data_IF_512108679578
#
_entry.id   IF_512108679578
#
_cell.length_a   1.000
_cell.length_b   1.000
_cell.length_c   1.000
_cell.angle_alpha   90.00
_cell.angle_beta   90.00
_cell.angle_gamma   90.00
#
_symmetry.space_group_name_H-M   'P 1'
#
loop_
_entity.id
_entity.type
_entity.pdbx_description
1 polymer ?
#
# COMPACT_ATOMS: atom_id res chain seq x y z
N UNK A 1 -24.19 17.72 -16.71
CA UNK A 1 -23.32 17.19 -15.63
C UNK A 1 -22.15 16.36 -15.30
N UNK A 2 -21.31 15.78 -16.44
CA UNK A 2 -20.32 15.37 -16.44
C UNK A 2 -19.62 16.49 -16.15
N UNK A 3 -19.36 17.40 -16.45
CA UNK A 3 -18.34 18.62 -16.44
C UNK A 3 -18.50 19.02 -14.99
N UNK A 4 -19.51 19.51 -14.43
CA UNK A 4 -19.30 19.77 -13.03
C UNK A 4 -19.01 18.83 -12.08
N UNK A 5 -18.97 17.49 -12.60
CA UNK A 5 -18.84 16.17 -11.61
C UNK A 5 -17.24 16.28 -11.64
N UNK A 6 -16.71 16.62 -12.82
CA UNK A 6 -14.95 16.33 -12.64
C UNK A 6 -14.54 17.41 -12.44
N UNK A 7 -15.19 18.74 -12.50
CA UNK A 7 -14.70 20.12 -11.32
C UNK A 7 -14.65 19.63 -10.26
N UNK A 8 -15.63 19.30 -9.18
CA UNK A 8 -16.42 18.66 -7.69
C UNK A 8 -14.92 17.67 -7.80
N UNK A 9 -14.89 17.41 -8.22
CA UNK A 9 -13.82 15.38 -7.88
C UNK A 9 -12.15 16.21 -7.78
N UNK A 10 -11.96 16.83 -8.80
CA UNK A 10 -10.86 17.84 -8.62
C UNK A 10 -10.66 18.63 -7.73
N UNK A 11 -11.35 19.73 -7.30
CA UNK A 11 -11.45 20.37 -5.93
C UNK A 11 -11.68 19.56 -4.87
N UNK A 12 -12.21 18.24 -4.46
CA UNK A 12 -12.44 17.49 -3.53
C UNK A 12 -10.98 17.15 -3.22
N UNK A 13 -10.25 16.48 -4.26
CA UNK A 13 -8.91 16.26 -4.27
C UNK A 13 -8.00 17.12 -3.27
N UNK A 14 -7.92 18.06 -3.66
CA UNK A 14 -7.20 19.49 -3.40
C UNK A 14 -7.83 19.98 -2.00
N UNK A 15 -9.01 19.70 -1.90
CA UNK A 15 -9.07 20.35 -0.48
C UNK A 15 -9.31 19.30 0.71
N UNK A 16 -9.02 18.00 0.60
CA UNK A 16 -8.76 16.63 1.12
C UNK A 16 -7.03 16.91 1.13
N UNK A 17 -6.45 16.99 0.51
CA UNK A 17 -5.05 17.19 0.24
C UNK A 17 -4.15 18.56 1.06
N UNK A 18 -5.16 19.45 1.28
CA UNK A 18 -4.44 20.96 1.97
C UNK A 18 -5.04 20.58 3.29
N UNK A 19 -6.43 19.66 3.49
CA UNK A 19 -6.89 19.60 5.22
C UNK A 19 -5.71 18.59 5.97
N UNK A 20 -5.93 17.64 5.31
CA UNK A 20 -4.57 16.82 6.09
C UNK A 20 -3.50 16.92 5.82
N UNK A 21 -2.72 17.79 4.93
CA UNK A 21 -1.07 18.63 4.99
C UNK A 21 -1.54 19.30 6.18
N UNK A 22 -2.35 20.58 6.73
CA UNK A 22 -2.62 20.98 7.31
C UNK A 22 -2.64 21.08 8.34
N UNK A 23 -3.93 19.37 8.78
CA UNK A 23 -4.22 18.93 9.80
C UNK A 23 -2.83 18.21 10.70
N UNK A 24 -2.57 17.69 9.73
CA UNK A 24 -1.32 16.51 9.48
C UNK A 24 -0.05 17.12 10.40
N UNK A 25 0.78 18.06 9.76
CA UNK A 25 1.65 19.02 10.62
C UNK A 25 1.76 19.40 11.82
N UNK A 26 0.21 19.43 12.27
CA UNK A 26 0.05 19.93 13.78
C UNK A 26 0.24 18.51 14.34
N UNK A 27 0.12 17.53 13.77
CA UNK A 27 -0.48 16.01 14.45
C UNK A 27 0.39 14.94 14.42
N UNK A 28 0.61 15.02 13.16
CA UNK A 28 2.21 13.75 12.89
C UNK A 28 3.24 14.32 12.62
N UNK A 29 4.00 13.95 13.36
CA UNK A 29 5.79 13.66 13.05
C UNK A 29 6.17 12.52 13.16
N UNK A 30 7.03 12.35 11.77
CA UNK A 30 7.67 13.08 11.02
C UNK A 30 6.81 13.51 9.37
N UNK A 31 7.43 14.71 9.14
CA UNK A 31 6.67 15.59 7.57
C UNK A 31 6.34 14.43 6.48
N UNK A 32 7.39 13.30 6.62
CA UNK A 32 6.91 12.98 5.46
C UNK A 32 5.62 11.86 5.41
N UNK A 33 5.25 11.49 6.55
CA UNK A 33 4.53 11.09 7.00
C UNK A 33 2.96 11.49 6.66
N UNK A 34 3.01 12.81 6.98
CA UNK A 34 1.71 14.12 6.77
C UNK A 34 1.84 13.83 5.28
N UNK A 35 2.83 14.29 4.52
CA UNK A 35 2.47 14.32 2.80
C UNK A 35 2.36 12.88 2.37
N UNK A 36 2.31 12.27 2.93
CA UNK A 36 1.80 11.18 2.52
C UNK A 36 0.16 10.58 2.53
N UNK A 37 0.01 10.61 4.22
CA UNK A 37 -1.47 10.73 4.11
C UNK A 37 -2.17 11.75 3.56
N UNK A 38 -1.85 13.06 3.35
CA UNK A 38 -2.38 14.26 2.33
C UNK A 38 -2.41 13.70 1.04
N UNK A 39 -1.58 13.20 0.23
CA UNK A 39 -1.85 12.94 -0.89
C UNK A 39 -2.77 11.48 -1.18
N UNK A 40 -2.86 10.17 -0.19
CA UNK A 40 -3.95 9.69 -0.22
C UNK A 40 -5.40 9.85 0.04
N UNK A 41 -5.39 10.27 0.95
CA UNK A 41 -6.22 11.41 1.42
C UNK A 41 -7.68 11.51 0.38
N UNK A 42 -7.22 12.65 -0.33
CA UNK A 42 -8.21 12.83 -1.37
C UNK A 42 -9.14 11.84 -2.45
N UNK A 43 -8.33 11.02 -3.21
CA UNK A 43 -8.20 9.73 -3.84
C UNK A 43 -9.19 8.54 -3.12
N UNK A 44 -8.58 8.07 -1.58
CA UNK A 44 -9.27 7.18 -0.62
C UNK A 44 -10.29 7.77 -0.37
N UNK A 45 -10.94 9.13 -0.06
CA UNK A 45 -12.14 9.11 0.39
C UNK A 45 -12.98 9.43 -0.99
N UNK A 46 -12.53 10.20 -2.05
CA UNK A 46 -13.36 9.86 -2.89
C UNK A 46 -13.64 9.15 -3.72
N UNK A 47 -12.84 7.58 -3.52
CA UNK A 47 -13.15 6.71 -4.26
C UNK A 47 -14.07 5.75 -3.43
N UNK A 48 -14.05 6.04 -2.31
CA UNK A 48 -14.96 6.05 -0.95
C UNK A 48 -16.44 6.42 -0.89
N UNK A 49 -16.19 7.09 -0.97
CA UNK A 49 -17.74 7.94 -1.76
C UNK A 49 -18.84 7.67 -3.13
N UNK A 50 -17.80 7.27 -4.00
CA UNK A 50 -18.43 6.62 -5.35
C UNK A 50 -18.83 5.14 -5.02
N UNK A 51 -18.62 4.36 -4.37
CA UNK A 51 -18.20 3.48 -3.81
C UNK A 51 -19.62 3.64 -3.20
N UNK A 52 -19.86 4.10 -2.03
CA UNK A 52 -21.19 4.17 -1.39
C UNK A 52 -22.36 5.19 -2.58
N UNK A 53 -22.34 5.38 -3.41
CA UNK A 53 -23.48 6.11 -4.39
C UNK A 53 -23.45 5.11 -5.45
N UNK A 54 -22.73 3.96 -5.56
CA UNK A 54 -23.14 3.00 -6.41
C UNK A 54 -23.73 2.05 -5.71
N UNK A 55 -23.97 1.53 -4.25
CA UNK A 55 -24.21 0.68 -3.02
C UNK A 55 -25.37 1.08 -2.80
N UNK A 56 -25.61 2.33 -2.43
CA UNK A 56 -27.53 3.05 -2.01
C UNK A 56 -27.88 3.49 -3.29
N UNK A 57 -27.42 3.76 -4.39
CA UNK A 57 -27.98 4.23 -5.72
C UNK A 57 -28.11 5.48 -5.65
N UNK A 58 -27.48 6.45 -4.47
CA UNK A 58 -27.39 7.99 -4.58
C UNK A 58 -26.74 8.54 -5.56
N UNK A 59 -26.95 10.06 -5.87
CA UNK A 59 -26.53 10.81 -6.45
C UNK A 59 -25.28 10.89 -6.32
N UNK A 60 -24.05 10.65 -6.81
CA UNK A 60 -22.53 10.80 -6.85
C UNK A 60 -22.23 12.13 -6.67
N UNK A 61 -23.08 13.17 -7.35
CA UNK A 61 -22.43 14.60 -7.65
C UNK A 61 -22.91 15.31 -6.27
N UNK A 62 -24.18 14.76 -5.66
CA UNK A 62 -24.77 14.90 -4.16
C UNK A 62 -23.47 14.67 -2.99
N UNK A 63 -23.00 13.72 -3.13
CA UNK A 63 -21.91 12.92 -2.08
C UNK A 63 -20.38 13.83 -2.43
N UNK A 64 -20.49 14.68 -3.56
CA UNK A 64 -19.22 15.50 -3.79
C UNK A 64 -19.27 16.63 -2.87
N UNK A 65 -20.32 17.19 -2.85
CA UNK A 65 -20.79 18.12 -1.52
C UNK A 65 -20.04 17.91 0.29
N UNK A 66 -19.68 16.78 0.33
CA UNK A 66 -19.38 16.63 1.96
C UNK A 66 -17.84 17.15 1.91
N UNK A 67 -16.99 16.22 0.94
CA UNK A 67 -16.06 17.13 1.21
C UNK A 67 -15.80 18.56 1.33
N UNK A 68 -16.19 19.38 0.26
CA UNK A 68 -16.42 20.78 0.67
C UNK A 68 -16.53 21.33 1.65
N UNK A 69 -17.44 20.35 2.85
CA UNK A 69 -17.47 20.77 4.18
C UNK A 69 -15.28 21.25 4.79
N UNK A 70 -15.16 20.30 4.29
CA UNK A 70 -13.47 20.47 4.86
C UNK A 70 -12.83 21.92 4.11
N UNK A 71 -13.60 23.11 2.88
CA UNK A 71 -13.06 23.99 3.31
C UNK A 71 -12.95 25.30 4.62
N UNK A 72 -13.97 25.26 4.80
CA UNK A 72 -14.28 25.76 5.98
C UNK A 72 -13.22 26.01 7.23
N UNK A 73 -12.61 24.54 7.38
CA UNK A 73 -11.62 24.52 8.60
C UNK A 73 -10.13 24.77 7.70
N UNK A 74 -10.13 24.58 6.36
CA UNK A 74 -9.46 24.72 5.41
C UNK A 74 -8.51 26.32 5.81
N UNK A 75 -9.35 26.91 5.49
CA UNK A 75 -9.82 28.47 5.16
C UNK A 75 -9.56 29.30 6.65
N UNK A 76 -9.93 28.46 7.63
CA UNK A 76 -9.82 29.33 9.02
C UNK A 76 -8.48 29.01 9.38
N UNK A 77 -7.89 27.89 9.14
CA UNK A 77 -6.35 27.50 9.67
C UNK A 77 -5.30 27.76 8.66
N UNK A 78 -5.67 28.24 7.33
CA UNK A 78 -4.60 29.24 6.32
C UNK A 78 -4.01 29.70 6.94
N UNK A 79 -3.08 29.67 7.12
CA UNK A 79 -1.65 30.45 7.60
C UNK A 79 -0.39 29.93 6.81
N UNK A 80 -0.04 30.80 5.80
CA UNK A 80 1.24 30.26 5.11
C UNK A 80 2.40 30.38 5.74
N UNK A 81 2.62 30.91 6.84
CA UNK A 81 3.68 30.59 8.01
C UNK A 81 3.73 29.67 8.26
N UNK A 82 2.89 28.52 8.43
CA UNK A 82 2.77 27.31 9.10
C UNK A 82 2.60 26.21 8.46
N UNK A 83 2.83 26.73 7.00
CA UNK A 83 2.70 25.25 5.71
C UNK A 83 4.22 25.09 5.55
N UNK A 84 4.33 24.19 6.17
CA UNK A 84 5.83 24.20 5.73
C UNK A 84 6.11 22.85 5.19
N UNK A 85 6.23 23.00 3.42
CA UNK A 85 6.75 22.38 2.43
C UNK A 85 8.36 22.32 2.74
N UNK A 86 8.64 21.27 2.96
CA UNK A 86 10.02 20.73 3.07
C UNK A 86 9.79 20.23 1.41
N UNK A 87 10.65 21.63 0.54
CA UNK A 87 11.13 21.34 -0.60
C UNK A 87 11.98 20.14 -0.63
N UNK A 88 11.66 18.84 -1.06
CA UNK A 88 12.92 18.05 -1.54
C UNK A 88 14.15 18.91 -1.59
N UNK A 89 15.32 17.71 -1.07
CA UNK A 89 16.70 17.76 -1.64
C UNK A 89 16.50 18.03 -2.71
N UNK A 90 17.18 18.70 -3.52
CA UNK A 90 17.66 18.74 -4.90
C UNK A 90 17.83 16.90 -6.16
N UNK A 91 18.96 16.32 -4.64
CA UNK A 91 19.65 15.18 -4.94
C UNK A 91 17.65 13.78 -4.94
N UNK A 92 16.95 14.80 -4.19
CA UNK A 92 15.97 13.53 -4.16
C UNK A 92 15.20 13.94 -5.55
N UNK A 93 15.10 15.22 -6.18
CA UNK A 93 14.21 15.67 -7.86
C UNK A 93 15.03 14.18 -8.43
N UNK A 94 16.27 14.13 -8.64
CA UNK A 94 17.20 13.55 -9.51
C UNK A 94 16.71 11.62 -9.09
N UNK A 95 16.67 11.24 -8.07
CA UNK A 95 16.10 9.94 -7.67
C UNK A 95 14.69 9.94 -8.21
N UNK A 96 14.01 11.40 -7.78
CA UNK A 96 12.81 10.80 -8.59
C UNK A 96 12.59 10.51 -9.71
N UNK A 97 13.31 11.70 -10.61
CA UNK A 97 13.05 11.83 -11.76
C UNK A 97 13.54 10.32 -12.66
N UNK A 98 14.46 9.86 -12.31
CA UNK A 98 15.23 8.64 -12.86
C UNK A 98 14.26 7.44 -12.14
N UNK A 99 13.89 7.06 -11.03
CA UNK A 99 12.58 6.85 -10.74
C UNK A 99 11.66 6.47 -11.78
N UNK A 100 10.89 7.78 -12.22
CA UNK A 100 9.59 7.67 -12.66
C UNK A 100 9.92 7.62 -14.08
N UNK A 101 11.42 7.27 -14.73
CA UNK A 101 12.15 7.41 -15.91
C UNK A 101 11.95 5.46 -15.79
N UNK A 102 13.01 4.75 -15.29
CA UNK A 102 12.86 3.06 -14.79
C UNK A 102 10.78 2.88 -14.70
N UNK A 103 10.49 3.63 -13.79
CA UNK A 103 8.61 2.85 -13.73
C UNK A 103 8.42 3.10 -15.29
N UNK A 104 8.28 3.84 -15.50
CA UNK A 104 7.46 4.29 -17.50
C UNK A 104 8.16 3.15 -18.46
N UNK A 105 9.44 2.37 -17.74
CA UNK A 105 10.22 1.36 -18.96
C UNK A 105 9.58 0.13 -18.31
N UNK A 106 8.77 -0.22 -17.58
CA UNK A 106 8.63 -0.92 -17.28
C UNK A 106 6.78 -1.41 -16.96
N UNK A 107 6.22 -0.54 -17.25
CA UNK A 107 4.89 0.40 -17.08
C UNK A 107 4.26 -0.20 -18.90
N UNK A 108 3.41 -1.18 -18.95
CA UNK A 108 2.85 -1.47 -19.84
C UNK A 108 1.32 -0.67 -19.98
N UNK A 109 0.85 -0.22 -21.40
CA UNK A 109 -0.50 0.45 -21.37
C UNK A 109 -1.78 0.19 -20.31
N UNK A 110 -1.70 -0.95 -20.35
CA UNK A 110 -3.09 -1.59 -19.50
C UNK A 110 -2.79 -2.49 -17.84
N UNK A 111 -1.13 -2.56 -17.96
CA UNK A 111 -0.68 -3.65 -16.55
C UNK A 111 -0.43 -4.54 -16.99
N UNK A 112 -0.24 -5.61 -16.20
CA UNK A 112 -0.36 -6.79 -16.64
C UNK A 112 -1.82 -7.86 -16.01
N UNK A 113 -1.82 -8.63 -16.43
CA UNK A 113 -2.43 -9.91 -16.18
C UNK A 113 -3.71 -9.49 -15.65
N UNK A 114 -3.38 -9.75 -14.21
CA UNK A 114 -4.43 -8.66 -12.78
C UNK A 114 -4.85 -7.36 -12.73
N UNK A 115 -4.16 -6.66 -13.50
CA UNK A 115 -4.68 -5.16 -13.28
C UNK A 115 -5.41 -5.77 -14.69
N UNK A 116 -5.91 -5.49 -15.87
CA UNK A 116 -6.87 -5.32 -16.55
C UNK A 116 -7.91 -6.23 -17.03
N UNK A 117 -7.65 -7.29 -16.07
CA UNK A 117 -8.58 -8.94 -15.58
C UNK A 117 -9.64 -8.69 -14.64
N UNK A 118 -8.70 -7.58 -13.61
CA UNK A 118 -9.60 -7.48 -11.93
C UNK A 118 -9.55 -6.19 -11.79
N UNK A 119 -8.52 -5.30 -12.05
CA UNK A 119 -8.83 -3.96 -11.16
C UNK A 119 -9.35 -3.36 -12.14
N UNK A 120 -8.69 -3.00 -13.74
CA UNK A 120 -9.11 -2.17 -14.23
C UNK A 120 -10.34 -2.62 -15.15
N UNK A 121 -10.75 -3.60 -15.25
CA UNK A 121 -11.99 -4.18 -15.15
C UNK A 121 -13.47 -3.83 -14.36
N UNK A 122 -12.90 -3.93 -12.97
CA UNK A 122 -13.92 -3.50 -12.23
C UNK A 122 -14.07 -1.91 -12.27
N UNK A 123 -13.25 -1.10 -12.44
CA UNK A 123 -13.07 -0.25 -12.64
C UNK A 123 -14.33 0.61 -13.49
N UNK A 124 -14.08 -0.68 -14.69
CA UNK A 124 -15.18 -0.02 -16.19
C UNK A 124 -15.93 -0.77 -15.61
N UNK A 125 -16.54 -1.26 -15.09
CA UNK A 125 -18.19 -2.23 -14.84
C UNK A 125 -18.69 -0.71 -13.75
N UNK A 126 -17.51 -0.18 -12.97
CA UNK A 126 -17.95 0.64 -11.97
C UNK A 126 -18.23 2.79 -12.60
N UNK A 127 -17.52 2.96 -13.08
CA UNK A 127 -17.14 4.24 -14.45
C UNK A 127 -18.89 3.67 -15.13
N UNK A 128 -19.25 2.37 -14.87
CA UNK A 128 -20.94 2.37 -16.14
C UNK A 128 -21.65 2.29 -14.69
N UNK A 129 -21.89 3.44 -14.14
CA UNK A 129 -22.59 3.20 -12.57
C UNK A 129 -24.31 2.64 -12.87
N UNK A 130 -24.62 2.81 -14.04
CA UNK A 130 -25.98 1.72 -14.63
C UNK A 130 -25.81 0.39 -14.27
N UNK A 131 -24.87 -0.04 -14.43
CA UNK A 131 -24.54 -1.76 -14.59
C UNK A 131 -22.92 -2.42 -14.21
N UNK A 132 -22.93 -1.60 -12.96
CA UNK A 132 -21.66 -1.68 -12.14
C UNK A 132 -21.79 -3.36 -11.71
N UNK A 133 -23.05 -3.64 -11.37
CA UNK A 133 -23.37 -4.96 -10.53
C UNK A 133 -23.28 -6.06 -11.85
N UNK A 134 -23.19 -5.75 -12.79
CA UNK A 134 -23.05 -7.09 -14.20
C UNK A 134 -21.63 -7.43 -13.73
N UNK A 135 -20.52 -6.97 -12.87
CA UNK A 135 -19.14 -7.26 -12.89
C UNK A 135 -19.17 -8.63 -11.62
N UNK A 136 -20.85 -9.44 -11.36
CA UNK A 136 -20.64 -10.29 -10.28
C UNK A 136 -21.50 -10.95 -11.51
N UNK A 137 -21.30 -11.20 -12.31
CA UNK A 137 -22.04 -12.36 -13.33
C UNK A 137 -21.49 -13.28 -13.63
N UNK A 138 -21.82 -14.78 -13.16
CA UNK A 138 -21.25 -16.15 -13.15
C UNK A 138 -20.15 -16.52 -14.11
N UNK A 139 -20.13 -15.86 -15.28
CA UNK A 139 -19.37 -15.91 -16.17
C UNK A 139 -18.23 -15.22 -16.13
N UNK A 140 -17.74 -14.16 -15.10
CA UNK A 140 -16.77 -13.17 -14.78
C UNK A 140 -16.16 -13.42 -13.15
N UNK A 141 -16.25 -14.84 -12.97
CA UNK A 141 -15.89 -15.20 -11.66
C UNK A 141 -14.30 -15.50 -11.64
N UNK A 142 -13.80 -15.84 -12.98
CA UNK A 142 -12.20 -15.65 -13.07
C UNK A 142 -11.62 -14.10 -12.61
N UNK A 143 -12.75 -13.01 -12.85
CA UNK A 143 -12.05 -11.83 -12.43
C UNK A 143 -12.07 -11.31 -10.96
N UNK A 144 -12.43 -12.49 -10.10
CA UNK A 144 -12.03 -12.13 -8.59
C UNK A 144 -13.02 -10.89 -7.96
N UNK A 145 -14.79 -11.14 -8.74
CA UNK A 145 -15.98 -10.15 -7.98
C UNK A 145 -15.51 -10.08 -6.55
N UNK A 146 -15.12 -10.87 -5.50
CA UNK A 146 -15.23 -11.08 -4.45
C UNK A 146 -14.47 -9.92 -3.56
N UNK A 147 -13.45 -9.50 -4.47
CA UNK A 147 -12.43 -8.29 -4.21
C UNK A 147 -13.31 -7.10 -4.09
N UNK A 148 -12.75 -6.53 -2.80
CA UNK A 148 -13.49 -5.52 -2.23
C UNK A 148 -12.99 -3.60 -3.46
N UNK A 149 -13.80 -3.13 -3.63
CA UNK A 149 -13.72 -2.25 -4.63
C UNK A 149 -13.30 -0.89 -4.92
N UNK A 150 -12.22 -0.82 -3.73
CA UNK A 150 -11.86 0.60 -3.20
C UNK A 150 -10.96 1.24 -4.43
N UNK A 151 -10.28 0.57 -4.92
CA UNK A 151 -9.35 0.27 -5.89
C UNK A 151 -9.95 0.69 -7.09
N UNK A 152 -10.76 -0.14 -7.72
CA UNK A 152 -10.98 0.26 -8.92
C UNK A 152 -11.72 1.48 -8.84
N UNK A 153 -12.68 1.59 -7.65
CA UNK A 153 -13.56 2.95 -7.32
C UNK A 153 -12.58 4.45 -7.60
N UNK A 154 -11.36 4.52 -7.01
CA UNK A 154 -10.95 5.13 -7.22
C UNK A 154 -10.09 5.59 -8.73
N UNK A 155 -9.94 4.55 -9.69
CA UNK A 155 -9.42 4.56 -11.06
C UNK A 155 -11.09 4.90 -11.53
N UNK A 156 -12.15 4.13 -11.37
CA UNK A 156 -13.30 5.31 -12.01
C UNK A 156 -13.30 6.45 -11.78
N UNK A 157 -13.09 6.95 -10.72
CA UNK A 157 -13.34 8.52 -10.44
C UNK A 157 -12.43 9.40 -11.01
N UNK A 158 -11.54 9.05 -10.66
CA UNK A 158 -9.92 9.73 -11.75
C UNK A 158 -10.91 9.66 -13.22
N UNK A 159 -11.28 8.50 -13.93
CA UNK A 159 -11.93 8.51 -15.02
C UNK A 159 -13.19 9.50 -15.37
N UNK A 160 -13.80 9.75 -14.41
CA UNK A 160 -14.93 10.75 -14.47
C UNK A 160 -14.60 11.77 -14.71
N UNK A 161 -13.17 11.76 -13.64
CA UNK A 161 -12.65 13.73 -13.45
C UNK A 161 -11.94 13.34 -14.71
N UNK A 162 -11.24 13.01 -15.74
CA UNK A 162 -10.39 13.17 -17.05
C UNK A 162 -11.62 12.83 -18.11
N UNK A 163 -13.03 12.84 -17.84
CA UNK A 163 -14.42 12.90 -18.86
C UNK A 163 -14.16 11.76 -19.75
N UNK A 164 -13.39 10.45 -19.55
CA UNK A 164 -13.38 9.18 -20.27
C UNK A 164 -12.63 8.26 -19.82
N UNK A 165 -12.21 7.07 -19.93
CA UNK A 165 -11.50 5.72 -19.68
C UNK A 165 -10.20 5.60 -20.53
N UNK A 166 -9.01 6.11 -19.64
CA UNK A 166 -8.17 6.28 -20.16
C UNK A 166 -6.74 5.67 -19.53
N UNK A 167 -6.04 4.66 -20.38
CA UNK A 167 -5.14 3.90 -19.77
C UNK A 167 -3.85 4.31 -18.84
N UNK A 168 -4.10 5.95 -19.04
CA UNK A 168 -2.70 6.49 -18.11
C UNK A 168 -3.38 6.50 -16.49
N UNK A 169 -4.52 6.42 -16.49
CA UNK A 169 -5.07 6.70 -15.15
C UNK A 169 -4.49 5.66 -13.97
N UNK A 170 -4.95 3.95 -14.64
CA UNK A 170 -4.23 3.31 -13.33
C UNK A 170 -2.36 3.28 -13.30
N UNK A 171 -2.18 3.15 -14.28
CA UNK A 171 -0.26 3.78 -14.45
C UNK A 171 -0.22 4.88 -13.44
N UNK A 172 -0.75 5.90 -13.65
CA UNK A 172 -0.38 6.90 -12.72
C UNK A 172 -1.11 6.56 -11.35
N UNK A 173 -2.05 5.74 -10.97
CA UNK A 173 -2.52 5.68 -9.76
C UNK A 173 -1.39 4.47 -9.22
N UNK A 174 -0.95 3.87 -9.81
CA UNK A 174 0.15 2.90 -9.52
C UNK A 174 2.04 3.58 -9.10
N UNK A 175 2.26 4.62 -9.73
CA UNK A 175 3.30 5.24 -9.94
C UNK A 175 2.98 6.16 -8.94
N UNK A 176 1.66 7.06 -8.13
CA UNK A 176 1.79 7.83 -7.33
C UNK A 176 2.01 6.99 -5.88
N UNK A 177 1.43 5.36 -5.65
CA UNK A 177 2.26 4.79 -5.10
C UNK A 177 3.65 4.23 -4.43
N UNK A 178 4.26 4.30 -6.11
CA UNK A 178 5.18 4.02 -5.99
C UNK A 178 6.11 5.00 -5.61
N UNK A 179 6.63 6.03 -6.08
CA UNK A 179 7.06 7.50 -5.76
C UNK A 179 6.65 7.92 -4.32
N UNK A 180 5.29 7.18 -3.74
CA UNK A 180 5.70 7.60 -1.96
C UNK A 180 5.98 6.64 -1.44
N UNK A 181 6.17 5.30 -1.57
CA UNK A 181 7.03 4.92 -0.99
C UNK A 181 9.33 5.14 -0.84
N UNK A 182 9.07 5.28 -2.57
CA UNK A 182 10.47 6.65 -2.74
C UNK A 182 10.34 7.08 -1.74
N UNK A 183 9.59 8.25 -1.96
CA UNK A 183 10.10 9.22 -0.39
C UNK A 183 9.66 9.15 0.47
N UNK A 184 9.35 8.02 1.03
CA UNK A 184 9.38 7.73 2.27
C UNK A 184 10.58 7.18 2.56
N UNK A 185 11.09 6.21 1.84
CA UNK A 185 12.47 5.35 2.01
C UNK A 185 13.26 6.10 2.42
N UNK A 186 13.50 7.47 1.48
CA UNK A 186 14.57 8.14 1.33
C UNK A 186 14.47 9.18 2.09
N UNK A 187 13.32 9.67 2.75
CA UNK A 187 13.52 11.18 3.82
C UNK A 187 13.48 10.28 5.15
N UNK A 188 13.16 8.75 5.28
CA UNK A 188 13.95 8.28 6.83
C UNK A 188 15.52 8.35 6.57
N UNK A 189 16.21 8.41 5.63
CA UNK A 189 17.45 8.19 5.70
C UNK A 189 17.97 10.01 5.64
N UNK A 190 17.40 10.68 5.73
CA UNK A 190 17.94 11.90 5.82
C UNK A 190 18.29 12.13 7.62
N UNK A 191 19.84 12.81 7.63
CA UNK A 191 20.54 13.65 6.89
C UNK A 191 21.95 13.09 6.25
N UNK A 192 21.64 11.49 6.23
CA UNK A 192 22.71 10.86 5.45
C UNK A 192 22.52 9.91 4.06
N UNK A 193 22.39 11.52 3.27
CA UNK A 193 21.23 11.31 1.65
C UNK A 193 22.72 9.76 0.85
N UNK A 194 24.20 9.52 1.32
CA UNK A 194 24.43 7.93 0.79
C UNK A 194 23.87 7.35 1.44
N UNK A 195 23.27 6.91 1.83
CA UNK A 195 22.74 5.57 2.32
C UNK A 195 21.27 5.84 1.58
N UNK A 196 20.53 6.96 1.78
CA UNK A 196 19.41 6.76 0.91
C UNK A 196 19.65 6.80 -0.61
N UNK A 197 20.93 7.43 -1.24
CA UNK A 197 20.94 7.06 -2.54
C UNK A 197 21.45 5.11 -2.87
N UNK A 198 22.09 5.00 -2.30
CA UNK A 198 22.42 3.33 -2.17
C UNK A 198 20.80 2.63 -2.00
N UNK A 199 20.13 3.22 -1.19
CA UNK A 199 19.26 1.98 -0.94
C UNK A 199 18.39 2.41 -1.99
N UNK A 200 17.78 3.18 -2.28
CA UNK A 200 16.99 3.38 -3.72
C UNK A 200 17.85 2.99 -4.77
N UNK A 201 19.10 3.42 -5.32
CA UNK A 201 19.39 2.24 -6.17
C UNK A 201 18.97 0.76 -6.13
N UNK A 202 19.38 0.17 -5.22
CA UNK A 202 19.17 -1.33 -4.91
C UNK A 202 17.04 -1.33 -5.17
N UNK A 203 16.37 -0.42 -5.27
CA UNK A 203 15.03 -0.48 -5.65
C UNK A 203 15.09 -0.23 -6.97
N UNK A 204 15.49 0.30 -7.50
CA UNK A 204 15.76 0.38 -8.82
C UNK A 204 15.95 -0.48 -9.69
N UNK A 205 16.98 -1.12 -8.87
CA UNK A 205 17.67 -2.38 -10.03
C UNK A 205 17.16 -3.49 -9.56
N UNK A 206 15.89 -3.23 -8.66
CA UNK A 206 15.08 -4.39 -8.43
C UNK A 206 14.50 -5.02 -9.39
N UNK A 207 14.74 -5.81 -10.27
CA UNK A 207 13.76 -6.06 -11.82
C UNK A 207 12.42 -6.64 -10.97
N UNK A 208 12.45 -7.31 -10.03
CA UNK A 208 11.13 -7.89 -9.82
C UNK A 208 10.20 -7.12 -8.90
N UNK A 209 10.95 -6.41 -7.97
CA UNK A 209 10.36 -5.11 -7.45
C UNK A 209 9.80 -4.15 -7.95
N UNK A 210 10.15 -3.43 -9.36
CA UNK A 210 10.08 -2.47 -10.62
C UNK A 210 8.97 -3.38 -11.36
N UNK A 211 8.98 -4.78 -11.82
CA UNK A 211 7.55 -5.25 -12.57
C UNK A 211 6.20 -5.11 -11.44
N UNK A 212 6.32 -5.69 -10.38
CA UNK A 212 5.24 -5.54 -9.53
C UNK A 212 4.52 -4.36 -9.04
N UNK A 213 5.29 -3.20 -8.88
CA UNK A 213 5.00 -2.03 -8.86
C UNK A 213 4.72 -1.54 -10.21
N UNK A 214 4.80 -1.72 -11.25
CA UNK A 214 4.92 -0.96 -12.68
C UNK A 214 3.64 -1.95 -13.04
N UNK A 215 3.30 -3.08 -12.70
CA UNK A 215 2.22 -3.64 -13.36
C UNK A 215 0.66 -3.51 -12.75
N UNK A 216 0.21 -2.40 -12.32
CA UNK A 216 -0.96 -1.88 -11.95
C UNK A 216 -1.48 -2.59 -11.04
N UNK A 217 -1.04 -3.76 -10.47
CA UNK A 217 -1.38 -4.48 -9.21
C UNK A 217 -2.13 -3.53 -8.11
N UNK A 218 -3.15 -4.31 -7.55
CA UNK A 218 -3.40 -3.94 -6.16
C UNK A 218 -2.16 -3.96 -4.93
N UNK A 219 -1.33 -4.76 -5.26
CA UNK A 219 -0.21 -5.37 -4.53
C UNK A 219 0.64 -3.97 -4.14
N UNK A 220 1.04 -3.31 -4.70
CA UNK A 220 1.68 -1.75 -4.77
C UNK A 220 0.86 -0.76 -3.86
N UNK A 221 -0.17 -0.66 -3.89
CA UNK A 221 -1.17 -0.17 -2.74
C UNK A 221 -1.08 -1.01 -1.12
N UNK A 222 -1.01 -2.17 -1.60
CA UNK A 222 -1.12 -2.92 -0.31
C UNK A 222 0.46 -2.76 0.47
N UNK A 223 1.44 -2.77 -0.27
CA UNK A 223 2.65 -2.68 0.02
C UNK A 223 2.53 -1.12 0.43
N UNK A 224 2.51 -0.08 0.16
CA UNK A 224 2.56 1.28 0.72
C UNK A 224 1.45 1.37 2.10
N UNK A 225 0.57 0.76 1.83
CA UNK A 225 -0.19 0.51 3.23
C UNK A 225 0.29 -0.02 4.72
N UNK A 226 0.58 -1.00 4.12
CA UNK A 226 1.54 -2.07 5.11
C UNK A 226 3.05 -0.65 5.77
N UNK A 227 3.45 -0.55 4.78
CA UNK A 227 4.71 0.74 5.13
C UNK A 227 4.42 1.50 6.04
N UNK A 228 3.22 2.25 5.79
CA UNK A 228 2.49 3.50 6.49
C UNK A 228 1.81 2.73 8.08
N UNK A 229 1.66 1.47 7.89
CA UNK A 229 1.02 1.09 9.18
C UNK A 229 2.06 0.89 10.25
N UNK A 230 3.65 0.04 9.92
CA UNK A 230 4.48 -0.22 10.11
C UNK A 230 5.60 1.00 10.90
N UNK A 231 5.18 1.84 10.07
CA UNK A 231 5.61 3.63 10.47
C UNK A 231 5.06 4.03 11.84
N UNK A 232 3.35 3.97 11.91
CA UNK A 232 2.49 4.25 12.75
C UNK A 232 3.09 3.66 14.01
N UNK A 233 3.24 2.13 14.12
CA UNK A 233 3.58 1.32 15.11
C UNK A 233 5.11 1.81 15.28
N UNK A 234 6.20 1.95 14.75
CA UNK A 234 7.49 2.02 15.11
C UNK A 234 7.49 3.60 15.76
N UNK A 235 7.06 4.77 15.17
CA UNK A 235 7.15 5.86 15.56
C UNK A 235 6.18 6.81 16.47
N UNK A 236 5.16 5.84 16.45
CA UNK A 236 3.61 6.06 17.46
C UNK A 236 3.77 7.80 17.61
N UNK A 237 3.38 8.45 16.00
CA UNK A 237 3.04 9.72 16.69
C UNK A 237 0.83 9.62 17.37
N UNK A 238 1.22 10.65 18.14
CA UNK A 238 -0.60 11.22 18.87
C UNK A 238 -1.70 10.12 17.66
N UNK A 239 -2.07 9.78 18.47
CA UNK A 239 -3.84 8.91 18.37
C UNK A 239 -2.98 7.30 17.21
N UNK A 240 -2.08 6.93 17.42
CA UNK A 240 -1.70 6.17 16.21
C UNK A 240 -2.29 4.68 16.04
N UNK A 241 -3.01 4.42 17.02
CA UNK A 241 -3.61 3.06 16.74
C UNK A 241 -4.50 3.19 16.04
N UNK A 242 -5.48 4.66 16.37
CA UNK A 242 -6.80 4.87 15.36
C UNK A 242 -6.34 4.91 13.86
N UNK A 243 -5.25 5.60 13.42
CA UNK A 243 -4.70 5.95 11.92
C UNK A 243 -3.99 4.37 11.49
N UNK A 244 -3.69 3.67 12.52
CA UNK A 244 -3.35 2.24 12.18
C UNK A 244 -4.95 1.34 12.12
N UNK A 245 -6.02 1.64 12.56
CA UNK A 245 -6.71 1.25 12.00
C UNK A 245 -7.51 1.93 11.14
N UNK A 246 -7.46 2.74 10.88
CA UNK A 246 -7.77 3.59 9.23
C UNK A 246 -7.18 2.70 8.13
N UNK A 247 -5.63 2.92 8.26
CA UNK A 247 -4.80 2.60 7.16
C UNK A 247 -5.19 0.46 7.05
N UNK A 248 -5.52 -0.06 8.14
CA UNK A 248 -6.02 -1.51 7.73
C UNK A 248 -7.44 -1.24 7.70
N UNK A 249 -8.10 -0.53 8.00
CA UNK A 249 -9.65 -0.38 7.01
C UNK A 249 -9.66 0.07 5.40
N UNK A 250 -8.38 0.72 5.07
CA UNK A 250 -8.36 1.11 3.71
C UNK A 250 -7.81 -0.25 2.70
N UNK A 251 -6.94 -1.03 3.64
CA UNK A 251 -6.15 -2.18 2.70
C UNK A 251 -7.50 -3.65 2.63
N UNK A 252 -8.62 -3.78 4.00
CA UNK A 252 -9.84 -4.73 3.74
C UNK A 252 -10.69 -3.72 2.76
N UNK A 253 -10.33 -2.62 2.40
CA UNK A 253 -11.31 -2.21 1.12
C UNK A 253 -10.60 -1.97 -0.01
N UNK A 254 -9.22 -2.65 -0.46
CA UNK A 254 -8.70 -2.77 -1.33
C UNK A 254 -8.46 -4.33 -1.65
N UNK A 255 -7.72 -5.18 -0.84
CA UNK A 255 -8.06 -6.85 -0.88
C UNK A 255 -8.12 -7.29 0.17
N UNK A 256 -8.41 -8.63 -0.14
CA UNK A 256 -8.87 -9.86 1.56
C UNK A 256 -7.69 -9.85 1.93
N UNK A 257 -6.36 -9.72 1.30
CA UNK A 257 -4.98 -9.88 2.10
C UNK A 257 -5.15 -8.94 3.21
N UNK A 258 -5.52 -7.89 3.30
CA UNK A 258 -6.52 -6.75 4.37
C UNK A 258 -6.37 -7.39 5.98
N UNK A 259 -7.54 -8.58 5.39
CA UNK A 259 -7.50 -9.13 7.21
C UNK A 259 -6.46 -9.86 7.41
N UNK A 260 -5.13 -10.58 6.96
CA UNK A 260 -3.98 -10.77 7.45
C UNK A 260 -3.34 -9.49 7.88
N UNK A 261 -3.48 -8.39 7.22
CA UNK A 261 -2.85 -7.33 8.03
C UNK A 261 -3.62 -6.78 9.52
N UNK A 262 -5.00 -7.03 9.33
CA UNK A 262 -5.80 -7.14 10.36
C UNK A 262 -5.59 -8.22 11.79
N UNK A 263 -5.38 -9.11 11.69
CA UNK A 263 -4.92 -10.52 12.38
C UNK A 263 -3.80 -10.11 13.53
N UNK A 264 -2.60 -9.71 12.36
CA UNK A 264 -1.38 -9.65 12.62
C UNK A 264 -1.36 -8.27 13.64
N UNK A 265 -1.71 -6.77 13.27
CA UNK A 265 -1.63 -6.03 14.22
C UNK A 265 -2.45 -6.54 15.49
N UNK A 266 -3.96 -7.39 15.12
CA UNK A 266 -4.38 -7.94 16.88
C UNK A 266 -3.51 -8.67 17.80
N UNK A 267 -2.67 -9.55 17.10
CA UNK A 267 -2.33 -10.00 17.78
C UNK A 267 -0.55 -9.45 18.12
N UNK A 268 -0.28 -8.48 17.51
CA UNK A 268 0.97 -7.82 18.06
C UNK A 268 0.61 -6.67 19.05
N UNK A 269 -0.85 -6.33 18.24
CA UNK A 269 -1.13 -5.19 20.07
C UNK A 269 -1.46 -6.26 21.25
N UNK A 270 -1.79 -7.15 21.19
CA UNK A 270 -2.30 -7.61 22.12
C UNK A 270 -1.16 -8.34 22.80
N UNK A 271 -0.36 -8.63 21.93
CA UNK A 271 0.97 -9.22 23.15
C UNK A 271 1.58 -7.76 23.83
N UNK A 272 2.10 -6.74 23.13
CA UNK A 272 2.92 -5.49 23.26
C UNK A 272 2.18 -4.05 23.73
N UNK A 273 1.28 -4.07 23.57
CA UNK A 273 0.30 -2.95 24.15
C UNK A 273 0.14 -3.36 25.97
N UNK A 274 0.49 -2.17 26.42
CA UNK A 274 0.45 -2.14 27.56
C UNK A 274 -1.20 -1.91 28.17
N UNK A 275 -1.80 -1.04 27.58
CA UNK A 275 -3.18 -0.59 27.54
C UNK A 275 -4.20 -1.37 26.50
N UNK A 276 -4.20 -2.41 26.67
CA UNK A 276 -4.84 -3.35 25.44
C UNK A 276 -6.23 -2.65 25.47
N UNK A 277 -7.00 -2.27 26.41
CA UNK A 277 -8.56 -2.29 26.37
C UNK A 277 -8.71 -0.92 25.19
N UNK A 278 -7.71 0.25 25.65
CA UNK A 278 -7.77 1.57 25.20
C UNK A 278 -7.36 1.73 23.70
N UNK A 279 -6.12 0.56 23.40
CA UNK A 279 -5.06 0.76 22.10
C UNK A 279 -6.18 -0.17 20.92
N UNK A 280 -7.12 -1.44 21.69
CA UNK A 280 -7.79 -2.03 20.89
C UNK A 280 -9.37 -0.93 20.59
N UNK A 281 -9.69 -0.61 21.54
CA UNK A 281 -10.77 0.56 21.64
C UNK A 281 -10.88 1.79 20.28
N UNK A 282 -9.62 2.24 20.50
CA UNK A 282 -9.02 3.19 19.31
C UNK A 282 -9.04 3.06 18.23
N UNK A 283 -8.19 1.43 17.72
CA UNK A 283 -7.84 0.73 16.24
C UNK A 283 -8.98 0.63 16.31
N UNK A 284 -10.21 -0.36 16.33
CA UNK A 284 -11.53 -0.70 15.75
C UNK A 284 -12.18 0.40 15.58
N UNK A 285 -12.38 1.21 16.28
CA UNK A 285 -12.90 3.29 16.44
C UNK A 285 -12.16 3.85 14.85
N UNK A 286 -10.85 3.33 14.09
CA UNK A 286 -10.61 3.62 13.44
C UNK A 286 -10.61 2.77 11.98
N UNK A 287 -10.84 1.36 12.10
CA UNK A 287 -11.22 0.20 11.10
C UNK A 287 -12.67 1.08 10.65
N UNK A 288 -13.69 1.83 11.37
CA UNK A 288 -15.05 2.07 10.82
C UNK A 288 -14.93 2.48 9.60
N UNK A 289 -14.74 3.38 9.00
CA UNK A 289 -14.54 4.70 8.26
C UNK A 289 -14.77 3.81 6.88
N UNK A 290 -13.75 2.64 6.49
CA UNK A 290 -13.80 2.25 5.52
C UNK A 290 -13.67 0.75 5.61
N UNK A 291 -14.36 -0.17 6.47
CA UNK A 291 -14.89 -1.26 6.85
C UNK A 291 -15.80 -1.29 6.35
N UNK A 292 -17.07 -1.23 7.04
CA UNK A 292 -18.46 -0.68 6.96
C UNK A 292 -18.84 -0.54 5.79
N UNK A 293 -18.06 0.10 4.45
CA UNK A 293 -18.54 -0.06 3.07
C UNK A 293 -18.05 -1.42 2.83
N UNK A 294 -16.74 -2.19 2.72
CA UNK A 294 -16.57 -2.94 2.68
C UNK A 294 -16.92 -4.09 2.69
N UNK A 295 -16.86 -3.88 3.95
CA UNK A 295 -18.15 -5.14 4.52
C UNK A 295 -19.65 -4.86 4.03
N UNK A 296 -20.23 -3.84 4.27
CA UNK A 296 -21.64 -3.95 3.05
C UNK A 296 -21.15 -4.57 2.05
N UNK A 297 -19.92 -4.46 1.12
CA UNK A 297 -20.10 -4.75 -0.46
C UNK A 297 -20.35 -6.11 -0.33
N UNK A 298 -18.85 -6.59 0.76
CA UNK A 298 -19.11 -8.09 1.27
C UNK A 298 -20.18 -9.13 1.35
N UNK A 299 -20.90 -8.69 1.68
CA UNK A 299 -22.61 -9.34 2.41
C UNK A 299 -23.70 -9.14 1.33
N UNK A 300 -23.67 -7.88 0.77
CA UNK A 300 -24.45 -7.66 -0.14
C UNK A 300 -24.46 -7.59 -1.94
N UNK A 301 -23.45 -7.86 -2.35
CA UNK A 301 -22.99 -7.76 -3.40
C UNK A 301 -22.04 -9.06 -3.73
N UNK A 302 -21.12 -9.07 -3.21
CA UNK A 302 -20.08 -9.77 -3.70
C UNK A 302 -20.36 -11.49 -3.33
N UNK A 303 -19.78 -12.23 -4.09
CA UNK A 303 -19.82 -13.85 -4.00
C UNK A 303 -19.06 -14.79 -3.61
N UNK A 304 -19.09 -16.07 -3.00
CA UNK A 304 -18.48 -16.23 -1.87
C UNK A 304 -17.17 -16.34 -2.66
N UNK A 305 -15.58 -16.26 -1.34
CA UNK A 305 -14.66 -16.27 -1.70
C UNK A 305 -14.40 -17.61 -2.36
N UNK A 306 -13.45 -17.67 -3.01
CA UNK A 306 -13.20 -19.07 -3.61
C UNK A 306 -11.85 -19.83 -2.68
N UNK A 307 -11.37 -19.64 -1.65
CA UNK A 307 -10.88 -19.69 -0.56
C UNK A 307 -11.64 -20.96 -0.16
N UNK A 308 -13.09 -20.28 0.88
CA UNK A 308 -14.04 -21.48 1.25
C UNK A 308 -14.73 -22.07 -0.20
N UNK A 309 -15.02 -21.40 -1.02
CA UNK A 309 -16.34 -22.22 -2.02
C UNK A 309 -15.33 -23.20 -3.00
N UNK A 310 -14.23 -23.04 -2.95
CA UNK A 310 -13.36 -23.99 -3.83
C UNK A 310 -13.02 -25.54 -3.10
N UNK A 311 -13.35 -25.42 -1.48
CA UNK A 311 -12.39 -27.01 -1.16
C UNK A 311 -13.32 -28.20 -1.38
N UNK A 312 -12.47 -28.24 -2.41
CA UNK A 312 -12.66 -30.07 -2.70
C UNK A 312 -12.26 -31.75 -1.90
N UNK A 313 -11.09 -30.91 -1.10
CA UNK A 313 -10.68 -31.83 0.20
C UNK A 313 -10.67 -31.25 1.24
N UNK A 314 -11.09 -32.32 2.57
CA UNK A 314 -11.02 -31.65 3.72
C UNK A 314 -9.36 -31.11 3.72
N UNK A 315 -9.98 -29.28 4.69
CA UNK A 315 -8.78 -28.63 5.29
C UNK A 315 -8.17 -29.22 5.96
N UNK A 316 -8.23 -30.54 6.85
CA UNK A 316 -7.63 -31.18 8.20
C UNK A 316 -6.24 -31.85 6.95
N UNK A 317 -6.64 -32.88 5.87
CA UNK A 317 -6.27 -33.88 5.01
C UNK A 317 -4.54 -32.39 4.70
N UNK A 318 -5.43 -31.39 3.99
CA UNK A 318 -3.85 -30.55 3.60
C UNK A 318 -2.90 -29.78 5.04
N UNK A 319 -3.33 -30.17 5.93
CA UNK A 319 -2.55 -29.36 7.00
C UNK A 319 -2.09 -30.72 7.54
N UNK A 320 -2.35 -32.25 7.26
CA UNK A 320 -1.13 -33.12 7.98
C UNK A 320 -0.26 -34.00 6.71
N UNK A 321 -0.83 -32.75 5.45
CA UNK A 321 0.25 -33.46 4.49
C UNK A 321 1.60 -32.78 4.58
N UNK A 322 2.64 -33.37 4.65
CA UNK A 322 3.87 -33.16 4.68
C UNK A 322 4.82 -32.55 3.72
N UNK A 323 4.04 -32.68 2.41
CA UNK A 323 4.49 -32.76 1.33
C UNK A 323 4.29 -30.89 0.53
N UNK A 324 2.99 -30.64 1.19
CA UNK A 324 3.03 -29.11 1.25
C UNK A 324 3.45 -28.48 1.67
N UNK A 325 4.20 -28.45 3.41
CA UNK A 325 5.28 -28.28 4.19
C UNK A 325 6.29 -27.62 3.19
N UNK A 326 7.00 -29.08 2.60
CA UNK A 326 8.05 -29.23 2.29
C UNK A 326 7.57 -28.09 1.06
N UNK A 327 6.86 -28.20 0.19
CA UNK A 327 7.18 -27.35 -0.97
C UNK A 327 6.90 -25.67 -0.78
N UNK A 328 5.53 -25.43 0.45
CA UNK A 328 6.12 -24.12 0.55
C UNK A 328 7.22 -23.62 1.13
N UNK A 329 7.94 -23.86 2.26
CA UNK A 329 9.54 -23.52 2.73
C UNK A 329 10.49 -23.64 1.45
N UNK A 330 10.60 -24.40 0.65
CA UNK A 330 11.32 -25.00 -0.60
C UNK A 330 11.15 -23.04 -1.10
N UNK A 331 9.86 -23.32 -2.15
CA UNK A 331 9.20 -22.23 -2.96
C UNK A 331 9.56 -20.80 -2.28
N UNK A 332 9.55 -20.53 -0.71
CA UNK A 332 9.37 -19.35 0.02
C UNK A 332 10.93 -19.58 -0.21
N UNK A 333 11.89 -19.72 -0.05
CA UNK A 333 13.33 -19.76 -0.10
C UNK A 333 13.82 -19.67 -1.39
N UNK A 334 13.06 -20.15 -2.35
CA UNK A 334 14.07 -20.31 -3.99
C UNK A 334 13.14 -18.95 -3.91
N UNK A 335 12.05 -18.13 -3.65
CA UNK A 335 11.69 -16.47 -3.99
C UNK A 335 12.43 -15.63 -3.62
N UNK A 336 12.69 -15.92 -2.46
CA UNK A 336 13.78 -15.21 -1.57
C UNK A 336 15.16 -14.54 -2.09
N UNK A 337 15.79 -16.18 -2.45
CA UNK A 337 16.75 -15.78 -2.82
C UNK A 337 16.98 -15.88 -4.63
N UNK A 338 15.94 -16.15 -5.43
CA UNK A 338 16.01 -15.29 -6.50
C UNK A 338 15.15 -14.14 -6.96
N UNK A 339 13.90 -14.07 -6.39
CA UNK A 339 13.11 -12.36 -6.80
C UNK A 339 13.90 -11.44 -5.80
N UNK A 340 13.81 -11.74 -4.71
CA UNK A 340 14.30 -10.84 -3.45
C UNK A 340 16.34 -10.99 -3.37
N UNK A 341 16.42 -11.01 -4.15
CA UNK A 341 17.96 -10.94 -4.00
C UNK A 341 18.83 -10.31 -3.77
N UNK A 342 18.80 -9.44 -4.45
CA UNK A 342 19.10 -7.93 -3.77
C UNK A 342 18.73 -6.81 -2.86
N UNK A 343 17.51 -7.40 -2.12
CA UNK A 343 17.33 -7.13 -0.24
C UNK A 343 18.15 -8.19 -0.02
N UNK A 344 18.40 -9.68 -0.03
CA UNK A 344 19.45 -10.54 0.63
C UNK A 344 20.93 -9.57 0.41
N UNK A 345 21.09 -9.47 -0.60
CA UNK A 345 22.62 -8.58 -0.23
C UNK A 345 22.58 -7.38 -0.03
N UNK A 346 21.31 -6.68 0.33
CA UNK A 346 21.65 -5.40 1.03
C UNK A 346 21.75 -5.98 2.84
N UNK A 347 20.81 -6.91 3.10
CA UNK A 347 21.25 -7.71 4.45
C UNK A 347 22.56 -7.84 5.06
N UNK A 348 22.97 -8.71 4.06
CA UNK A 348 24.59 -9.20 4.17
C UNK A 348 25.79 -8.08 4.24
N UNK A 349 25.41 -7.20 3.34
CA UNK A 349 26.20 -5.56 3.19
C UNK A 349 26.03 -5.05 4.40
N UNK A 350 24.60 -4.72 4.84
CA UNK A 350 24.23 -3.93 6.25
C UNK A 350 24.86 -4.41 7.79
N UNK A 351 24.91 -6.16 7.19
CA UNK A 351 24.74 -6.74 8.68
C UNK A 351 25.62 -6.26 9.68
N UNK A 352 26.73 -5.65 9.46
CA UNK A 352 27.74 -5.11 10.67
C UNK A 352 27.37 -3.86 11.24
N UNK A 353 26.38 -3.36 10.27
CA UNK A 353 25.73 -2.39 11.11
C UNK A 353 24.17 -2.56 11.58
N UNK A 354 23.76 -3.63 11.73
CA UNK A 354 22.39 -3.50 12.67
C UNK A 354 22.61 -3.42 14.08
N UNK A 355 22.32 -2.46 15.22
CA UNK A 355 22.24 -1.89 16.57
C UNK A 355 21.74 -3.29 17.17
N UNK A 356 20.41 -2.88 17.04
CA UNK A 356 19.06 -4.09 17.34
C UNK A 356 18.28 -4.83 16.73
N UNK A 357 17.43 -5.52 17.34
CA UNK A 357 16.42 -6.12 16.31
C UNK A 357 15.00 -5.94 17.27
N UNK A 358 13.83 -5.10 16.46
CA UNK A 358 12.90 -4.61 17.42
C UNK A 358 11.83 -5.48 17.44
N UNK A 359 10.62 -5.03 18.27
CA UNK A 359 9.56 -5.89 18.51
C UNK A 359 8.75 -6.06 17.05
N UNK A 360 8.81 -4.60 16.45
CA UNK A 360 7.88 -3.87 15.58
C UNK A 360 8.43 -5.39 14.30
N UNK A 361 9.67 -5.71 14.40
CA UNK A 361 9.71 -6.85 12.79
C UNK A 361 8.86 -8.15 13.09
N UNK A 362 7.40 -7.88 14.13
CA UNK A 362 6.66 -9.08 14.43
C UNK A 362 5.88 -9.04 13.21
N UNK A 363 5.48 -7.89 13.09
CA UNK A 363 4.32 -7.44 12.24
C UNK A 363 4.17 -7.96 10.51
N UNK A 364 5.53 -7.60 10.10
CA UNK A 364 6.33 -8.61 8.68
C UNK A 364 6.47 -9.94 9.12
N UNK A 365 6.64 -10.77 9.83
CA UNK A 365 6.98 -12.15 10.04
C UNK A 365 5.51 -12.61 10.04
N UNK A 366 4.67 -11.75 11.30
CA UNK A 366 2.98 -12.38 11.60
C UNK A 366 2.26 -12.53 9.95
N UNK A 367 2.35 -11.43 9.24
CA UNK A 367 2.06 -10.95 7.94
C UNK A 367 2.76 -12.20 6.67
N UNK A 368 3.95 -13.07 6.72
CA UNK A 368 4.44 -13.53 5.67
C UNK A 368 3.93 -15.49 6.45
N UNK A 369 3.81 -15.11 7.89
CA UNK A 369 3.22 -16.72 8.36
C UNK A 369 2.05 -16.94 7.75
N UNK A 370 1.25 -16.12 7.95
CA UNK A 370 -0.03 -16.24 7.74
C UNK A 370 -0.28 -16.30 5.73
N UNK A 371 0.66 -15.96 5.38
CA UNK A 371 0.45 -15.70 4.03
C UNK A 371 0.20 -17.49 3.55
N UNK A 372 1.91 -17.95 4.00
CA UNK A 372 2.47 -19.57 4.39
C UNK A 372 1.26 -20.69 4.66
N UNK A 373 0.24 -20.00 5.91
CA UNK A 373 -0.88 -20.93 6.46
C UNK A 373 -1.84 -20.56 5.37
N UNK A 374 -2.09 -19.52 4.45
CA UNK A 374 -3.59 -19.64 3.30
C UNK A 374 -2.53 -20.98 2.33
N UNK A 375 -1.28 -20.60 1.60
CA UNK A 375 -1.11 -21.92 0.62
C UNK A 375 -1.20 -23.07 1.30
N UNK A 376 -1.32 -23.75 2.81
CA UNK A 376 -1.88 -25.21 3.27
C UNK A 376 -2.71 -25.75 3.07
N UNK A 377 -3.62 -24.17 3.46
CA UNK A 377 -5.26 -24.88 3.21
C UNK A 377 -5.61 -24.63 1.70
N UNK A 378 -5.11 -24.10 0.59
CA UNK A 378 -4.93 -23.43 -0.80
C UNK A 378 -6.13 -24.60 -1.34
N UNK A 379 -7.73 -24.55 -2.23
CA UNK A 379 -8.06 -25.52 -2.60
C UNK A 379 -7.93 -25.59 -4.19
N UNK A 380 -6.82 -24.38 -4.70
CA UNK A 380 -6.29 -24.40 -5.81
C UNK A 380 -4.77 -25.42 -5.60
N UNK A 381 -4.25 -26.06 -7.12
CA UNK A 381 -2.61 -26.86 -6.92
C UNK A 381 -1.78 -25.68 -6.44
N UNK A 382 -1.39 -26.42 -5.60
CA UNK A 382 -0.32 -25.74 -4.65
C UNK A 382 0.66 -25.15 -5.14
N UNK A 383 1.33 -25.94 -6.07
CA UNK A 383 2.03 -25.27 -7.19
C UNK A 383 2.04 -23.74 -8.04
N UNK A 384 1.12 -23.83 -8.63
CA UNK A 384 0.70 -23.27 -9.30
C UNK A 384 0.30 -21.66 -8.76
N UNK A 385 -0.62 -22.16 -7.39
CA UNK A 385 -0.72 -21.22 -6.54
C UNK A 385 0.29 -20.09 -6.29
N UNK A 386 1.42 -20.84 -5.90
CA UNK A 386 2.83 -20.36 -5.27
C UNK A 386 3.60 -19.70 -6.56
N UNK A 387 3.38 -20.30 -7.16
CA UNK A 387 4.45 -19.61 -8.77
C UNK A 387 3.81 -18.13 -9.02
N UNK A 388 2.32 -18.03 -8.91
CA UNK A 388 1.88 -17.17 -9.81
C UNK A 388 1.73 -15.70 -8.22
N UNK A 389 1.48 -16.35 -7.17
CA UNK A 389 1.04 -15.12 -6.43
C UNK A 389 2.08 -14.77 -5.34
N UNK A 390 3.07 -15.70 -4.88
CA UNK A 390 4.06 -15.67 -3.76
C UNK A 390 5.09 -14.21 -3.61
N UNK A 391 5.90 -14.17 -4.96
CA UNK A 391 6.33 -13.14 -5.13
C UNK A 391 5.91 -11.48 -5.13
N UNK A 392 4.00 -11.45 -5.22
CA UNK A 392 3.25 -10.20 -5.14
C UNK A 392 2.82 -10.11 -3.46
N UNK A 393 2.79 -11.74 -2.38
CA UNK A 393 2.43 -11.56 -0.89
C UNK A 393 4.30 -10.89 -0.54
N UNK A 394 5.28 -11.38 -0.83
CA UNK A 394 6.51 -10.36 -0.11
C UNK A 394 6.35 -9.49 -0.62
N UNK A 395 6.22 -9.06 -1.85
CA UNK A 395 6.51 -7.40 -2.08
C UNK A 395 5.40 -6.75 -1.10
N UNK A 396 4.08 -7.03 -0.77
CA UNK A 396 3.38 -6.51 0.18
C UNK A 396 4.25 -6.01 1.59
N UNK A 397 5.22 -7.22 1.67
CA UNK A 397 5.87 -6.79 2.83
C UNK A 397 7.23 -6.10 2.94
N UNK A 398 8.22 -5.99 1.74
CA UNK A 398 9.00 -5.69 1.00
C UNK A 398 9.23 -4.09 1.87
N UNK A 399 8.56 -3.40 1.54
CA UNK A 399 8.68 -1.81 1.86
C UNK A 399 8.89 -1.37 2.99
N UNK A 400 8.32 -2.05 3.75
CA UNK A 400 7.91 -2.54 5.36
C UNK A 400 9.09 -2.79 6.04
N UNK A 401 10.15 -3.48 5.76
CA UNK A 401 10.74 -4.83 6.11
C UNK A 401 11.94 -3.97 5.69
N UNK A 402 12.41 -2.98 4.32
CA UNK A 402 13.33 -1.94 4.52
C UNK A 402 13.05 -0.48 5.12
N UNK A 403 12.05 -0.32 5.45
CA UNK A 403 11.70 0.62 6.58
C UNK A 403 12.73 0.40 8.15
N UNK A 404 12.52 -0.75 8.46
CA UNK A 404 12.64 -1.30 9.93
C UNK A 404 14.20 -1.69 9.30
N UNK A 405 14.59 -2.34 8.80
CA UNK A 405 16.19 -2.14 8.33
C UNK A 405 16.53 -1.18 8.50
N UNK A 406 16.21 -0.25 8.42
CA UNK A 406 16.94 1.53 7.98
C UNK A 406 16.98 2.02 9.62
N UNK A 407 15.99 1.43 10.54
CA UNK A 407 15.77 1.71 11.95
C UNK A 407 16.36 1.39 12.56
N UNK A 408 16.91 0.08 12.52
CA UNK A 408 17.55 -0.80 13.17
C UNK A 408 19.09 -1.23 12.72
N UNK A 409 19.90 0.18 11.93
CA UNK A 409 21.17 -0.24 11.42
C UNK A 409 21.91 1.47 11.59
N UNK A 410 22.74 1.82 12.34
CA UNK A 410 23.75 2.87 12.58
C UNK A 410 24.02 3.71 10.97
N UNK A 411 22.99 4.09 11.24
CA UNK A 411 23.03 5.48 9.73
C UNK A 411 24.14 6.17 9.70
N UNK A 412 25.15 6.52 10.73
CA UNK A 412 25.89 7.49 10.73
C UNK A 412 26.93 6.79 10.71
N UNK A 413 27.49 5.25 10.86
CA UNK A 413 28.41 4.51 10.48
C UNK A 413 27.98 3.60 8.90
N UNK A 414 27.36 3.77 8.61
CA UNK A 414 27.41 3.37 7.67
C UNK A 414 27.42 4.53 6.18
N UNK A 415 26.98 5.26 6.99
CA UNK A 415 27.20 6.79 5.82
C UNK A 415 28.67 7.35 5.50
N UNK A 416 29.47 7.39 6.77
CA UNK A 416 30.89 7.32 6.76
C UNK A 416 31.72 5.99 6.18
N UNK A 417 31.01 4.97 6.25
CA UNK A 417 31.81 3.79 5.32
C UNK A 417 31.25 4.29 3.87
N UNK A 418 30.22 4.48 3.39
CA UNK A 418 30.30 4.72 2.22
C UNK A 418 30.83 6.08 1.37
N UNK A 419 31.16 7.09 2.26
CA UNK A 419 31.72 8.09 2.04
C UNK A 419 33.01 7.61 1.79
N UNK A 420 33.90 7.39 3.03
CA UNK A 420 35.24 6.69 3.10
C UNK A 420 35.63 5.67 1.61
N UNK A 421 34.84 4.95 1.50
CA UNK A 421 34.98 4.19 0.12
C UNK A 421 34.84 5.29 -0.82
N UNK A 422 33.84 6.34 -1.26
CA UNK A 422 34.13 6.97 -2.44
C UNK A 422 35.17 7.92 -2.57
N UNK A 423 35.61 8.19 -1.97
CA UNK A 423 36.71 9.33 -1.57
C UNK A 423 37.93 8.27 -1.83
N UNK A 424 38.06 7.32 -1.68
CA UNK A 424 38.95 6.06 -1.81
C UNK A 424 39.32 5.82 -3.22
N UNK A 425 37.77 5.78 -3.91
CA UNK A 425 37.84 5.69 -5.48
C UNK A 425 37.48 6.74 -6.34
N UNK A 426 37.95 7.72 -5.78
CA UNK A 426 38.10 9.09 -6.35
C UNK A 426 39.56 9.67 -6.43
N UNK A 427 40.14 9.09 -5.46
CA UNK A 427 41.54 9.44 -5.75
C UNK A 427 41.92 10.89 -4.67
N UNK A 428 40.64 11.26 -3.62
CA UNK A 428 40.46 12.56 -3.46
C UNK A 428 40.78 12.15 -1.74
N UNK A 429 42.39 11.92 -1.55
CA UNK A 429 42.61 11.66 -0.40
C UNK A 429 42.46 12.84 0.58
N UNK A 430 41.62 13.30 1.73
CA UNK A 430 41.51 14.21 2.47
C UNK A 430 42.79 14.28 3.47
#
# INVERSE_FOLDING_TARGET
MSELVSLLTFIDIIILFLFFLMWGQKNFYPVYLTNTIAVLAGPVVTGTLYSLSLFFSLDYGLLMYLPLLMIFPVIKNFNTKNIRFTVPDYRFLWIFWIGILVFLMFTEKWGEWDAWAIWNLHAKFLYHSASWTSMMHPNLSWSHPDYPVLLPAIIATFWKAFGGIHAFVPAMTSMIFYLLILYILYTVCKPYWYVGTVLISFLLLDVNFMNIISSQYADSFMALLLLLIVIFVTDKPAHYHFWTGILVSIALSVKNEGYVFLLALCIYMFLYEKNRFSAFLSFFSGLIPFFLPALYFKLVFAPTNDLVAGQSVSVFDKLLSPYRYFHIIRFSLETLFTKYYTFVLLVILLRKFITSIKKEWLIPAFIIGFYLCIYLITPRDLLWHMSTSMKRLFHHVYPAVLFLLIKNIDLLAVNEFLKNKYLSMTGNKT
#
